data_IF_813882059339
#
_entry.id   IF_813882059339
#
_cell.length_a   1.000
_cell.length_b   1.000
_cell.length_c   1.000
_cell.angle_alpha   90.00
_cell.angle_beta   90.00
_cell.angle_gamma   90.00
#
_symmetry.space_group_name_H-M   'P 1'
#
loop_
_entity.id
_entity.type
_entity.pdbx_description
1 polymer ?
#
# COMPACT_ATOMS: atom_id res chain seq x y z
N UNK A 1 -14.45 0.78 -26.19
CA UNK A 1 -14.96 0.35 -25.20
C UNK A 1 -14.13 0.03 -24.43
N UNK A 2 -12.72 -0.85 -24.54
CA UNK A 2 -11.35 -1.30 -24.14
C UNK A 2 -10.61 -0.36 -22.92
N UNK A 3 -10.28 0.34 -23.73
CA UNK A 3 -9.36 0.98 -23.25
C UNK A 3 -9.71 1.80 -21.75
N UNK A 4 -10.96 2.17 -21.87
CA UNK A 4 -11.78 2.66 -20.34
C UNK A 4 -11.65 1.81 -19.43
N UNK A 5 -12.41 0.53 -19.38
CA UNK A 5 -12.34 -0.46 -18.63
C UNK A 5 -10.54 -1.10 -17.63
N UNK A 6 -9.59 -0.99 -18.43
CA UNK A 6 -8.73 -1.15 -18.35
C UNK A 6 -7.78 0.01 -17.26
N UNK A 7 -8.04 1.50 -17.80
CA UNK A 7 -7.71 2.77 -17.32
C UNK A 7 -8.47 2.04 -15.85
N UNK A 8 -9.90 2.35 -15.70
CA UNK A 8 -10.64 2.06 -14.38
C UNK A 8 -10.16 1.25 -13.29
N UNK A 9 -10.01 0.27 -14.53
CA UNK A 9 -9.22 -1.32 -13.34
C UNK A 9 -7.79 -0.99 -12.56
N UNK A 10 -7.03 -0.15 -13.83
CA UNK A 10 -5.58 0.27 -12.92
C UNK A 10 -5.87 0.99 -12.03
N UNK A 11 -6.63 2.40 -12.01
CA UNK A 11 -6.72 3.33 -11.03
C UNK A 11 -7.62 2.61 -9.57
N UNK A 12 -8.94 2.04 -9.78
CA UNK A 12 -9.21 1.37 -8.79
C UNK A 12 -7.93 0.26 -7.94
N UNK A 13 -7.44 -0.63 -8.87
CA UNK A 13 -6.70 -1.72 -8.07
C UNK A 13 -5.30 -0.44 -7.12
N UNK A 14 -4.85 0.22 -7.80
CA UNK A 14 -3.83 1.68 -7.17
C UNK A 14 -4.62 2.24 -5.89
N UNK A 15 -5.79 2.66 -5.86
CA UNK A 15 -6.59 2.95 -4.84
C UNK A 15 -6.87 2.06 -4.40
N UNK A 16 -6.95 1.03 -4.30
CA UNK A 16 -7.20 -0.62 -3.31
C UNK A 16 -5.77 -0.22 -2.42
N UNK A 17 -5.11 -0.38 -3.56
CA UNK A 17 -3.71 -0.70 -2.59
C UNK A 17 -3.01 0.06 -1.94
N UNK A 18 -3.22 1.64 -2.48
CA UNK A 18 -3.02 2.74 -1.57
C UNK A 18 -3.79 2.89 -0.28
N UNK A 19 -5.05 2.39 -0.38
CA UNK A 19 -5.45 2.11 0.87
C UNK A 19 -5.05 0.93 1.89
N UNK A 20 -4.58 -0.27 1.28
CA UNK A 20 -4.09 -1.02 1.93
C UNK A 20 -2.51 -0.44 2.87
N UNK A 21 -1.53 0.34 1.72
CA UNK A 21 -0.78 0.36 2.58
C UNK A 21 -0.89 1.79 3.80
N UNK A 22 -1.91 2.54 3.83
CA UNK A 22 -2.17 3.67 4.57
C UNK A 22 -2.80 2.41 5.72
N UNK A 23 -3.36 1.78 6.03
CA UNK A 23 -3.93 0.92 7.00
C UNK A 23 -2.22 0.41 7.73
N UNK A 24 -1.79 -0.20 6.99
CA UNK A 24 -0.10 -0.93 7.13
C UNK A 24 0.47 0.17 8.25
N UNK A 25 0.43 1.31 7.32
CA UNK A 25 1.35 2.75 8.11
C UNK A 25 0.89 2.92 9.34
N UNK A 26 -0.38 3.13 9.44
CA UNK A 26 -1.03 3.36 11.14
C UNK A 26 -1.14 2.15 11.58
N UNK A 27 -1.09 1.03 11.12
CA UNK A 27 -0.61 -0.39 12.44
C UNK A 27 1.04 -0.41 12.86
N UNK A 28 2.04 0.50 11.72
CA UNK A 28 3.46 0.36 12.37
C UNK A 28 3.25 1.30 13.22
N UNK A 29 2.81 2.21 12.89
CA UNK A 29 2.38 3.21 13.79
C UNK A 29 1.91 3.00 15.46
N UNK A 30 1.15 2.52 15.39
CA UNK A 30 0.32 1.97 16.42
C UNK A 30 1.41 1.11 17.16
N UNK A 31 1.53 0.28 16.42
CA UNK A 31 2.95 -0.84 17.08
C UNK A 31 4.03 -0.42 17.60
N UNK A 32 4.36 0.56 16.68
CA UNK A 32 5.56 1.52 17.46
C UNK A 32 5.51 2.49 19.08
N UNK A 33 3.97 3.10 18.77
CA UNK A 33 3.56 3.40 19.84
C UNK A 33 3.45 2.41 21.44
N UNK A 34 2.83 1.58 21.12
CA UNK A 34 2.95 0.31 21.90
C UNK A 34 3.96 -0.05 21.87
N UNK A 35 4.95 -0.09 21.82
CA UNK A 35 6.06 -1.10 21.87
C UNK A 35 6.97 -0.24 23.17
N UNK A 36 6.97 1.13 22.73
CA UNK A 36 7.39 2.24 23.40
C UNK A 36 6.88 2.79 24.85
N UNK A 37 5.24 2.62 25.08
CA UNK A 37 4.46 1.99 26.18
C UNK A 37 4.66 0.76 27.05
N UNK A 38 5.17 -0.29 26.64
CA UNK A 38 5.40 -1.95 26.99
C UNK A 38 6.65 -1.48 27.74
N UNK A 39 7.57 -0.63 27.37
CA UNK A 39 9.29 -0.50 27.74
C UNK A 39 10.34 -0.49 27.10
N UNK A 40 9.60 -1.46 25.62
CA UNK A 40 11.12 -2.00 25.06
C UNK A 40 11.87 -1.65 24.23
N UNK A 41 11.89 0.32 24.78
CA UNK A 41 12.66 1.20 24.38
C UNK A 41 12.26 2.04 22.98
N UNK A 42 13.44 2.65 22.96
CA UNK A 42 13.04 3.29 21.14
C UNK A 42 12.90 2.81 20.32
N UNK A 43 11.79 3.06 19.07
CA UNK A 43 11.73 2.40 18.06
C UNK A 43 11.60 3.15 16.78
N UNK A 44 12.49 2.96 15.88
CA UNK A 44 12.94 3.55 15.20
C UNK A 44 13.03 3.11 13.16
N UNK A 45 11.87 3.07 12.92
CA UNK A 45 11.41 2.05 11.15
C UNK A 45 11.85 3.06 10.25
N UNK A 46 13.06 3.46 9.95
CA UNK A 46 13.49 4.16 9.15
C UNK A 46 12.89 5.85 8.69
N UNK A 47 12.64 5.98 7.70
CA UNK A 47 12.41 7.40 7.21
C UNK A 47 10.74 7.42 7.62
N UNK A 48 9.57 6.38 8.12
CA UNK A 48 8.61 6.09 8.47
C UNK A 48 8.04 6.15 9.95
N UNK A 49 8.67 5.76 10.69
CA UNK A 49 7.76 6.28 12.44
C UNK A 49 9.23 6.10 12.89
N UNK A 50 9.41 7.09 13.83
CA UNK A 50 9.79 7.05 15.15
C UNK A 50 9.43 7.21 16.37
N UNK A 51 9.30 6.81 17.81
CA UNK A 51 8.98 5.89 18.75
C UNK A 51 9.60 6.22 19.96
N UNK A 52 9.35 6.86 20.56
CA UNK A 52 10.90 7.60 21.75
C UNK A 52 9.92 8.00 22.93
N UNK A 53 10.03 7.65 24.39
CA UNK A 53 9.74 8.20 25.34
C UNK A 53 10.74 8.82 26.04
N UNK A 54 9.92 10.61 26.28
CA UNK A 54 10.89 11.53 26.73
C UNK A 54 10.09 12.12 28.19
N UNK A 55 11.09 11.61 29.28
CA UNK A 55 10.08 12.58 30.49
C UNK A 55 8.65 11.87 31.07
N UNK A 56 8.79 10.42 31.07
CA UNK A 56 7.45 9.50 31.30
C UNK A 56 6.04 9.54 29.96
N UNK A 57 6.07 10.42 29.02
CA UNK A 57 5.47 10.49 28.14
C UNK A 57 5.86 9.86 26.56
N UNK A 58 5.20 8.72 26.36
CA UNK A 58 5.38 7.85 24.89
C UNK A 58 5.30 9.00 23.98
N UNK A 59 5.97 9.29 22.83
CA UNK A 59 5.65 10.07 21.88
C UNK A 59 6.13 9.09 20.32
N UNK A 60 5.00 9.00 19.37
CA UNK A 60 5.41 8.53 18.78
C UNK A 60 5.11 9.65 17.36
N UNK A 61 6.04 9.73 16.26
CA UNK A 61 6.16 10.76 15.56
C UNK A 61 6.25 10.34 14.10
N UNK A 62 5.55 10.46 12.97
CA UNK A 62 5.46 9.79 11.47
C UNK A 62 6.62 11.62 11.50
N UNK A 63 7.77 10.05 9.92
CA UNK A 63 8.76 11.12 9.38
C UNK A 63 8.48 10.89 8.33
N UNK A 64 9.55 11.60 7.14
CA UNK A 64 8.96 12.35 6.21
C UNK A 64 8.43 11.02 4.85
N UNK A 65 8.83 9.61 5.70
CA UNK A 65 8.35 8.53 4.56
C UNK A 65 7.23 8.02 4.91
N UNK A 66 6.16 8.82 5.59
CA UNK A 66 4.58 8.43 5.56
C UNK A 66 3.94 7.97 4.71
N UNK A 67 4.76 7.96 3.70
CA UNK A 67 3.71 7.69 1.96
C UNK A 67 4.13 6.95 1.05
N UNK A 68 5.49 6.02 1.82
CA UNK A 68 6.51 5.50 0.99
C UNK A 68 5.35 3.85 0.73
N UNK A 69 5.24 3.15 1.94
CA UNK A 69 4.20 2.27 1.56
C UNK A 69 3.35 2.26 0.75
N UNK A 70 2.13 3.42 1.10
CA UNK A 70 1.14 3.73 0.71
C UNK A 70 1.14 3.45 -0.83
N UNK A 71 2.42 4.30 -1.47
CA UNK A 71 2.67 5.41 -2.87
C UNK A 71 3.36 3.67 -3.30
N UNK A 72 4.01 3.17 -2.73
CA UNK A 72 4.53 1.53 -2.95
C UNK A 72 3.63 0.83 -3.14
N UNK A 73 2.76 0.59 -2.60
CA UNK A 73 1.59 -0.20 -2.68
C UNK A 73 0.44 -0.01 -4.05
N UNK A 74 0.95 1.48 -4.14
CA UNK A 74 -0.60 2.22 -4.77
C UNK A 74 0.04 1.68 -6.56
N UNK A 75 1.20 1.57 -6.68
CA UNK A 75 1.95 1.38 -8.06
C UNK A 75 1.71 0.26 -8.31
N UNK A 76 2.08 -0.60 -7.07
CA UNK A 76 2.47 -2.33 -6.91
C UNK A 76 0.86 -2.88 -7.93
N UNK A 77 -0.24 -2.24 -7.36
CA UNK A 77 -1.88 -2.61 -7.44
C UNK A 77 -1.89 -1.90 -8.55
N UNK A 78 -1.71 -1.20 -8.99
CA UNK A 78 -1.82 -0.36 -10.52
C UNK A 78 -1.38 -1.26 -11.53
N UNK A 79 0.30 -1.83 -11.13
CA UNK A 79 0.56 -2.55 -12.18
C UNK A 79 -0.06 -3.68 -12.46
N UNK A 80 -0.33 -4.79 -11.22
CA UNK A 80 -1.16 -5.68 -11.02
C UNK A 80 -2.29 -5.77 -11.79
N UNK A 81 -3.53 -4.95 -11.56
CA UNK A 81 -4.42 -4.87 -12.28
C UNK A 81 -4.61 -4.66 -13.99
N UNK A 82 -3.45 -3.55 -14.03
CA UNK A 82 -3.32 -3.60 -15.67
C UNK A 82 -2.86 -4.95 -16.03
N UNK A 83 -1.44 -5.83 -15.65
CA UNK A 83 -1.18 -7.34 -16.52
C UNK A 83 -2.38 -7.85 -15.79
N UNK A 84 -3.33 -8.16 -15.13
CA UNK A 84 -4.59 -9.16 -15.56
C UNK A 84 -5.78 -8.73 -16.03
N UNK A 85 -5.69 -7.35 -16.47
CA UNK A 85 -6.53 -7.34 -17.53
C UNK A 85 -6.18 -6.92 -19.02
N UNK A 86 -4.39 -7.19 -19.13
CA UNK A 86 -4.00 -7.68 -20.44
C UNK A 86 -4.25 -9.15 -20.53
N UNK A 87 -4.63 -9.99 -19.72
CA UNK A 87 -4.56 -11.68 -19.72
C UNK A 87 -5.74 -12.07 -20.40
N UNK A 88 -7.13 -11.08 -19.48
CA UNK A 88 -8.30 -11.13 -20.11
C UNK A 88 -8.46 -11.09 -21.34
N UNK A 89 -7.93 -10.48 -21.81
CA UNK A 89 -8.01 -10.01 -23.47
C UNK A 89 -7.79 -10.79 -24.29
N UNK A 90 -6.50 -11.62 -24.23
CA UNK A 90 -5.86 -12.80 -24.83
C UNK A 90 -6.67 -13.95 -25.01
N UNK A 91 -6.98 -14.64 -23.93
CA UNK A 91 -8.13 -15.86 -23.54
C UNK A 91 -9.33 -15.30 -24.27
N UNK A 92 -10.19 -14.63 -24.75
CA UNK A 92 -11.25 -14.56 -25.56
C UNK A 92 -11.12 -14.42 -27.27
N UNK A 93 -10.33 -14.51 -27.87
CA UNK A 93 -9.72 -14.86 -29.08
C UNK A 93 -9.55 -15.91 -29.83
N UNK A 94 -9.59 -16.96 -28.62
CA UNK A 94 -9.00 -17.96 -29.37
C UNK A 94 -10.22 -19.31 -29.56
N UNK A 95 -11.29 -18.60 -29.42
CA UNK A 95 -12.54 -19.12 -29.31
C UNK A 95 -13.29 -19.11 -30.74
N UNK A 96 -12.79 -18.12 -32.05
CA UNK A 96 -13.94 -18.20 -33.37
C UNK A 96 -13.56 -19.54 -33.65
N UNK A 97 -14.11 -20.57 -34.46
CA UNK A 97 -14.16 -21.41 -35.54
C UNK A 97 -14.26 -20.81 -36.61
N UNK A 98 -13.62 -20.69 -37.69
CA UNK A 98 -13.74 -20.97 -38.43
C UNK A 98 -14.91 -21.38 -39.34
N UNK A 99 -15.96 -21.02 -40.11
CA UNK A 99 -17.00 -21.72 -40.92
C UNK A 99 -16.41 -20.59 -42.17
#
# INVERSE_FOLDING_TARGET
>A
MTTQRTLFGSFLGGLLALLSGVVIDGGLWLWAFASVLSGDGAVTIGPIVHASAMEGSATTVSGPGLLIVPVGLALVGAVLAWLISRRSATGTRAAEPRR
#
